data_IF_321542275036
#
_entry.id   IF_321542275036
#
_cell.length_a   1.000
_cell.length_b   1.000
_cell.length_c   1.000
_cell.angle_alpha   90.00
_cell.angle_beta   90.00
_cell.angle_gamma   90.00
#
_symmetry.space_group_name_H-M   'P 1'
#
loop_
_entity.id
_entity.type
_entity.pdbx_description
1 polymer ?
#
# COMPACT_ATOMS: atom_id res chain seq x y z
N UNK A 1 -8.86 3.62 10.60
CA UNK A 1 -7.92 4.10 10.87
C UNK A 1 -6.63 3.86 10.56
N UNK A 2 -6.53 4.55 10.08
CA UNK A 2 -4.82 4.75 9.52
C UNK A 2 -3.85 5.50 10.06
N UNK A 3 -3.32 4.26 10.74
CA UNK A 3 -1.93 5.42 12.38
C UNK A 3 -0.82 6.17 10.93
N UNK A 4 -0.27 7.21 11.41
CA UNK A 4 0.65 7.93 10.74
C UNK A 4 1.91 6.69 10.22
N UNK A 5 2.00 5.78 11.30
CA UNK A 5 3.19 5.09 10.35
C UNK A 5 2.33 3.58 10.30
N UNK A 6 1.68 2.94 8.87
CA UNK A 6 1.52 1.85 8.37
C UNK A 6 2.39 0.47 9.09
N UNK A 7 1.65 -0.09 9.77
CA UNK A 7 2.70 -0.99 9.61
C UNK A 7 2.23 -2.40 9.10
N UNK A 8 3.44 -2.96 8.12
CA UNK A 8 3.04 -4.03 7.92
C UNK A 8 3.83 -5.33 8.00
N UNK A 9 3.26 -6.30 7.60
CA UNK A 9 3.78 -7.50 8.33
C UNK A 9 4.70 -7.86 7.11
N UNK A 10 5.60 -8.83 7.74
CA UNK A 10 6.73 -9.66 6.84
C UNK A 10 6.27 -10.84 6.12
N UNK A 11 5.55 -10.15 4.98
CA UNK A 11 4.94 -11.15 3.78
C UNK A 11 4.89 -10.60 2.48
N UNK A 12 4.77 -10.69 1.32
CA UNK A 12 4.95 -10.04 0.42
C UNK A 12 3.97 -8.66 0.08
N UNK A 13 4.07 -8.15 -0.68
CA UNK A 13 3.22 -6.79 -1.12
C UNK A 13 1.97 -7.10 -1.48
N UNK A 14 1.39 -8.26 -2.11
CA UNK A 14 0.80 -8.91 -2.65
C UNK A 14 -0.42 -9.50 -1.04
N UNK A 15 0.34 -10.18 -0.12
CA UNK A 15 -0.54 -10.52 1.09
C UNK A 15 -0.31 -9.19 1.65
N UNK A 16 0.66 -8.64 1.88
CA UNK A 16 0.26 -7.18 2.68
C UNK A 16 -0.90 -6.26 2.10
N UNK A 17 -1.30 -6.19 0.75
CA UNK A 17 -2.52 -5.71 0.63
C UNK A 17 -3.98 -6.21 0.50
N UNK A 18 -3.94 -7.95 0.55
CA UNK A 18 -5.17 -8.46 0.54
C UNK A 18 -5.11 -9.21 2.00
N UNK A 19 -4.22 -8.96 3.05
CA UNK A 19 -3.76 -9.08 4.57
C UNK A 19 -5.75 -9.44 5.23
N UNK A 20 -5.68 -10.24 5.87
CA UNK A 20 -7.03 -10.83 6.20
C UNK A 20 -8.34 -11.12 5.54
N UNK A 21 -8.20 -11.48 3.66
CA UNK A 21 -9.00 -11.53 3.23
C UNK A 21 -8.67 -12.74 2.65
N UNK A 22 -9.42 -13.70 2.46
CA UNK A 22 -9.30 -15.16 1.52
C UNK A 22 -9.28 -15.08 0.51
N UNK A 23 -9.13 -15.82 -0.46
CA UNK A 23 -9.01 -16.24 -2.21
C UNK A 23 -9.22 -14.86 -2.62
N UNK A 24 -8.67 -13.93 -2.20
CA UNK A 24 -8.62 -12.56 -3.53
C UNK A 24 -7.68 -12.49 -4.58
N UNK A 25 -8.45 -12.56 -6.03
CA UNK A 25 -8.01 -12.46 -7.36
C UNK A 25 -6.79 -12.02 -7.22
N UNK A 26 -5.83 -11.78 -7.82
CA UNK A 26 -4.61 -10.62 -8.26
C UNK A 26 -4.92 -9.87 -8.86
N UNK A 27 -6.37 -9.82 -10.02
CA UNK A 27 -6.72 -8.56 -10.67
C UNK A 27 -7.49 -7.58 -9.59
N UNK A 28 -8.17 -8.21 -8.34
CA UNK A 28 -8.61 -6.85 -7.15
C UNK A 28 -7.18 -6.60 -6.39
N UNK A 29 -6.21 -7.50 -6.66
CA UNK A 29 -5.04 -6.66 -5.89
C UNK A 29 -4.08 -5.27 -6.81
N UNK A 30 -4.29 -6.02 -7.92
CA UNK A 30 -3.60 -5.07 -8.76
C UNK A 30 -4.46 -3.49 -8.78
N UNK A 31 -5.35 -4.28 -9.02
CA UNK A 31 -7.05 -2.36 -9.40
C UNK A 31 -6.66 -1.77 -7.89
N UNK A 32 -6.58 -2.21 -6.65
CA UNK A 32 -6.48 -1.62 -5.33
C UNK A 32 -5.09 -0.87 -5.24
N UNK A 33 -3.85 -1.74 -5.61
CA UNK A 33 -2.82 -0.66 -5.86
C UNK A 33 -2.55 0.28 -7.01
N UNK A 34 -3.37 -0.50 -7.81
CA UNK A 34 -3.11 1.20 -8.91
C UNK A 34 -4.39 2.39 -8.45
N UNK A 35 -5.02 2.18 -7.67
CA UNK A 35 -5.90 3.13 -7.07
C UNK A 35 -5.41 3.71 -5.90
N UNK A 36 -4.39 3.09 -5.44
CA UNK A 36 -3.28 3.19 -4.49
C UNK A 36 -2.24 4.31 -4.88
N UNK A 37 -1.82 4.34 -6.02
CA UNK A 37 -0.81 5.06 -7.20
C UNK A 37 0.41 4.01 -6.89
N UNK A 38 0.45 2.31 -6.13
CA UNK A 38 2.11 2.00 -6.00
C UNK A 38 2.00 1.48 -6.84
N UNK A 39 0.90 0.71 -8.25
CA UNK A 39 1.34 -0.34 -9.07
C UNK A 39 2.38 -0.57 -9.47
N UNK A 40 2.35 1.34 -10.18
CA UNK A 40 3.88 0.96 -11.13
C UNK A 40 5.10 1.39 -10.59
N UNK A 41 4.93 1.25 -9.12
CA UNK A 41 6.43 1.37 -8.30
C UNK A 41 6.38 -0.43 -8.19
N UNK A 42 5.61 -1.19 -7.80
CA UNK A 42 5.55 -2.81 -7.60
C UNK A 42 5.54 -3.18 -8.79
N UNK A 43 5.76 -2.91 -10.09
CA UNK A 43 6.22 -3.42 -11.01
C UNK A 43 7.28 -3.45 -11.71
N UNK A 44 8.50 -2.39 -10.98
CA UNK A 44 9.75 -1.98 -11.27
C UNK A 44 10.60 -2.97 -10.38
N UNK A 45 9.64 -3.76 -9.22
CA UNK A 45 10.76 -4.40 -8.31
C UNK A 45 10.44 -5.72 -8.98
N UNK A 46 11.94 -6.35 -9.14
CA UNK A 46 12.28 -7.69 -9.54
C UNK A 46 11.43 -8.89 -9.75
N UNK A 47 10.92 -8.81 -8.24
CA UNK A 47 9.49 -9.95 -7.66
C UNK A 47 8.25 -9.57 -8.14
N UNK A 48 7.87 -7.93 -8.46
CA UNK A 48 6.62 -7.66 -8.34
C UNK A 48 5.99 -7.19 -7.15
N UNK A 49 4.68 -7.69 -7.40
CA UNK A 49 3.63 -8.11 -6.06
C UNK A 49 4.24 -9.31 -4.88
N UNK A 50 4.85 -10.14 -5.68
CA UNK A 50 5.68 -10.70 -4.64
C UNK A 50 7.19 -10.85 -4.26
N UNK A 51 7.26 -9.80 -4.03
CA UNK A 51 8.64 -8.80 -2.96
C UNK A 51 8.10 -8.69 -1.88
N UNK A 52 8.59 -9.36 -0.82
CA UNK A 52 8.81 -9.63 0.66
C UNK A 52 9.44 -7.88 0.74
N UNK A 53 8.73 -7.38 1.94
CA UNK A 53 8.48 -6.10 2.52
C UNK A 53 9.77 -5.87 3.21
N UNK A 54 9.92 -7.14 4.46
CA UNK A 54 10.92 -7.25 5.43
C UNK A 54 10.14 -7.08 6.15
N UNK A 55 11.19 -6.73 7.91
CA UNK A 55 10.52 -6.90 9.10
C UNK A 55 9.41 -5.09 9.38
N UNK A 56 8.57 -5.07 9.37
CA UNK A 56 7.74 -4.37 9.45
C UNK A 56 7.74 -2.92 8.37
N UNK A 57 7.93 -3.89 6.90
CA UNK A 57 8.18 -2.81 5.82
C UNK A 57 9.51 -2.47 5.92
N UNK A 58 10.84 -2.68 6.17
CA UNK A 58 11.89 -2.32 6.33
C UNK A 58 12.60 -2.38 4.85
N UNK A 59 11.94 -2.62 3.80
CA UNK A 59 12.72 -2.41 2.73
C UNK A 59 12.06 -0.62 1.97
N UNK A 60 11.28 -0.48 2.10
CA UNK A 60 10.02 0.50 1.68
C UNK A 60 10.21 1.81 2.65
N UNK A 61 10.07 2.86 1.58
CA UNK A 61 9.86 4.26 2.27
C UNK A 61 8.46 4.48 2.75
N UNK A 62 8.32 5.94 3.63
CA UNK A 62 7.27 5.89 4.15
C UNK A 62 6.08 5.66 3.41
N UNK A 63 6.41 6.84 2.22
CA UNK A 63 5.39 6.80 1.20
C UNK A 63 4.76 5.26 0.59
N UNK A 64 5.88 4.51 0.45
CA UNK A 64 5.48 3.32 -0.40
C UNK A 64 4.16 2.29 0.53
N UNK A 65 4.78 2.48 2.32
CA UNK A 65 4.49 1.88 3.34
C UNK A 65 2.87 2.06 3.39
N UNK A 66 2.71 3.82 3.32
CA UNK A 66 1.60 4.27 3.26
C UNK A 66 0.63 3.64 2.22
N UNK A 67 0.82 4.36 1.13
CA UNK A 67 0.14 3.35 -0.23
C UNK A 67 -0.46 1.73 0.13
N UNK A 68 0.02 1.50 -0.19
CA UNK A 68 0.25 -0.01 0.92
C UNK A 68 -0.87 -0.22 1.20
N UNK A 69 -1.11 0.66 2.63
CA UNK A 69 -2.15 0.58 3.83
C UNK A 69 -3.13 1.16 2.94
N UNK A 70 -3.03 2.06 2.02
CA UNK A 70 -4.26 2.69 1.32
C UNK A 70 -4.97 1.42 0.72
N UNK A 71 -3.97 0.57 -0.28
CA UNK A 71 -4.41 -0.21 -1.01
C UNK A 71 -5.25 -1.69 -0.09
N UNK A 72 -4.85 -1.60 1.26
CA UNK A 72 -5.21 -3.29 1.94
C UNK A 72 -6.92 -2.44 2.55
N UNK A 73 -6.72 -0.98 2.66
CA UNK A 73 -8.13 -0.16 2.85
C UNK A 73 -8.89 -0.81 1.69
N UNK A 74 -9.09 0.12 0.66
CA UNK A 74 -9.87 -0.15 -0.92
C UNK A 74 -9.81 -1.15 -0.83
N UNK A 75 -8.85 -2.10 -1.25
CA UNK A 75 -9.67 -3.95 -1.44
C UNK A 75 -11.13 -4.31 -0.62
N UNK A 76 -10.92 -3.70 0.60
CA UNK A 76 -12.45 -3.84 1.60
C UNK A 76 -13.12 -3.58 1.13
N UNK A 77 -13.45 -2.63 -0.03
CA UNK A 77 -14.93 -1.89 -0.15
C UNK A 77 -15.35 -0.94 1.02
N UNK A 78 -14.98 -0.23 2.08
CA UNK A 78 -15.40 -0.01 3.45
C UNK A 78 -16.33 1.06 2.52
N UNK A 79 -17.53 1.09 3.69
CA UNK A 79 -18.52 1.95 3.23
C UNK A 79 -18.13 3.09 4.02
N UNK A 80 -17.28 3.70 4.71
CA UNK A 80 -16.91 4.97 5.05
C UNK A 80 -15.01 4.19 5.67
N UNK A 81 -14.76 5.80 4.80
CA UNK A 81 -12.73 5.70 4.93
C UNK A 81 -12.72 6.53 5.40
N UNK A 82 -12.39 6.91 7.20
CA UNK A 82 -11.27 8.05 7.81
C UNK A 82 -9.81 7.67 7.20
N UNK A 83 -9.58 8.73 6.78
CA UNK A 83 -7.99 8.98 6.45
C UNK A 83 -7.52 9.96 7.48
N UNK A 84 -7.18 9.68 8.32
CA UNK A 84 -6.24 10.89 9.27
C UNK A 84 -4.77 11.65 8.74
N UNK A 85 -4.93 12.20 7.75
CA UNK A 85 -3.63 12.91 7.20
C UNK A 85 -3.23 14.37 8.13
N UNK A 86 -2.66 13.89 9.35
CA UNK A 86 -1.64 14.90 10.14
C UNK A 86 -0.82 15.65 9.22
N UNK A 87 -0.66 16.37 7.85
CA UNK A 87 -0.13 16.98 7.09
C UNK A 87 1.81 16.66 7.63
N UNK A 88 2.42 15.88 7.24
CA UNK A 88 3.80 15.96 7.21
C UNK A 88 4.49 15.37 6.06
N UNK A 89 4.25 15.48 4.94
CA UNK A 89 5.28 15.44 3.41
C UNK A 89 4.21 15.71 2.31
N UNK A 90 3.75 16.48 1.99
CA UNK A 90 3.92 17.27 0.61
C UNK A 90 4.72 17.70 0.77
N UNK A 91 5.79 17.01 -0.09
CA UNK A 91 6.66 17.87 -1.01
C UNK A 91 6.43 18.64 -1.82
N UNK A 92 6.36 20.11 -2.23
CA UNK A 92 5.66 21.13 -3.46
C UNK A 92 5.98 19.97 -4.67
N UNK A 93 5.76 19.57 -5.43
CA UNK A 93 5.42 19.66 -6.92
C UNK A 93 5.92 20.94 -7.70
N UNK A 94 6.75 21.18 -7.97
CA UNK A 94 7.46 22.35 -8.28
C UNK A 94 6.26 23.11 -9.47
N UNK A 95 5.49 24.31 -9.15
CA UNK A 95 5.13 24.83 -10.46
C UNK A 95 6.26 24.99 -10.86
N UNK A 96 6.13 24.91 -12.22
CA UNK A 96 7.15 25.80 -13.89
C UNK A 96 5.66 25.85 -14.60
#
# INVERSE_FOLDING_TARGET
>A
VVSQEPVLFDLTIAENIAYGLENIPMDEIVLAATKANIHQFIQQLPQGYETKVGVKGSFLSGGEKQRIAIARVLIRRPKILLLDEATSAMDPYNEQ
#
